data_IF_954994628341
#
_entry.id   IF_954994628341
#
_cell.length_a   1.000
_cell.length_b   1.000
_cell.length_c   1.000
_cell.angle_alpha   90.00
_cell.angle_beta   90.00
_cell.angle_gamma   90.00
#
_symmetry.space_group_name_H-M   'P 1'
#
loop_
_entity.id
_entity.type
_entity.pdbx_description
1 polymer ?
#
# COMPACT_ATOMS: atom_id res chain seq x y z
N UNK A 1 -34.13 61.85 1.41
CA UNK A 1 -33.20 61.61 2.41
C UNK A 1 -33.38 60.96 3.29
N UNK A 2 -33.83 60.77 4.73
CA UNK A 2 -34.40 59.59 5.53
C UNK A 2 -34.59 58.50 5.06
N UNK A 3 -35.49 58.18 3.93
CA UNK A 3 -35.78 56.77 3.60
C UNK A 3 -34.99 55.76 2.41
N UNK A 4 -33.53 56.65 2.16
CA UNK A 4 -32.75 56.31 1.27
C UNK A 4 -31.63 55.79 2.07
N UNK A 5 -31.85 56.24 3.40
CA UNK A 5 -30.68 56.19 4.29
C UNK A 5 -30.78 54.85 4.97
N UNK A 6 -32.63 54.57 5.19
CA UNK A 6 -32.86 53.38 5.73
C UNK A 6 -32.66 52.27 4.65
N UNK A 7 -33.18 52.44 3.49
CA UNK A 7 -32.76 51.36 2.84
C UNK A 7 -32.06 50.59 2.28
N UNK A 8 -31.14 51.25 2.73
CA UNK A 8 -29.57 51.02 2.54
C UNK A 8 -29.06 50.40 3.81
N UNK A 9 -29.87 50.28 5.01
CA UNK A 9 -29.51 50.28 6.08
C UNK A 9 -30.22 48.68 6.04
N UNK A 10 -31.02 48.41 5.37
CA UNK A 10 -32.63 47.45 5.58
C UNK A 10 -31.47 45.97 4.15
N UNK A 11 -30.63 46.83 3.20
CA UNK A 11 -30.16 45.85 2.09
C UNK A 11 -28.77 45.58 2.78
N UNK A 12 -27.94 46.23 3.53
CA UNK A 12 -27.22 45.69 4.09
C UNK A 12 -27.05 44.29 5.46
N UNK A 13 -28.08 45.17 6.35
CA UNK A 13 -28.76 43.75 7.22
C UNK A 13 -29.44 42.45 6.60
N UNK A 14 -29.70 42.43 4.88
CA UNK A 14 -30.36 42.07 4.20
C UNK A 14 -28.85 40.55 3.80
N UNK A 15 -28.40 41.46 3.82
CA UNK A 15 -26.66 40.82 2.65
C UNK A 15 -25.81 40.29 3.70
N UNK A 16 -25.84 40.59 5.23
CA UNK A 16 -24.93 40.29 6.38
C UNK A 16 -25.96 38.72 7.35
N UNK A 17 -27.58 38.48 7.00
CA UNK A 17 -27.78 37.70 6.91
C UNK A 17 -28.16 36.69 6.01
N UNK A 18 -27.76 37.02 4.69
CA UNK A 18 -27.79 35.89 3.97
C UNK A 18 -25.90 35.31 3.96
N UNK A 19 -25.16 36.49 4.15
CA UNK A 19 -23.41 35.51 4.18
C UNK A 19 -23.43 34.81 5.26
N UNK A 20 -24.10 35.73 6.56
CA UNK A 20 -23.93 34.20 7.69
C UNK A 20 -24.87 32.97 7.82
N UNK A 21 -25.37 33.24 7.07
CA UNK A 21 -26.74 31.46 6.32
C UNK A 21 -26.02 31.20 5.62
N UNK A 22 -25.13 31.81 4.30
CA UNK A 22 -24.24 30.88 3.23
C UNK A 22 -23.18 30.24 4.05
N UNK A 23 -22.12 31.17 5.01
CA UNK A 23 -21.36 30.65 5.95
C UNK A 23 -21.54 29.32 7.09
N UNK A 24 -22.85 29.54 7.73
CA UNK A 24 -23.27 28.41 8.45
C UNK A 24 -23.40 27.60 7.58
N UNK A 25 -23.77 27.26 6.39
CA UNK A 25 -24.17 26.09 5.63
C UNK A 25 -23.19 25.68 5.03
N UNK A 26 -22.45 26.47 4.67
CA UNK A 26 -21.20 26.26 4.14
C UNK A 26 -20.11 25.22 5.20
N UNK A 27 -19.80 25.70 6.49
CA UNK A 27 -19.51 24.77 7.35
C UNK A 27 -19.87 23.34 7.66
N UNK A 28 -21.69 23.83 7.75
CA UNK A 28 -22.15 22.85 8.10
C UNK A 28 -21.93 21.26 6.64
N UNK A 29 -22.20 21.75 5.56
CA UNK A 29 -21.46 21.43 4.39
C UNK A 29 -20.05 20.61 4.43
N UNK A 30 -19.04 21.07 4.74
CA UNK A 30 -17.32 21.29 4.74
C UNK A 30 -17.37 20.15 6.48
N UNK A 31 -18.28 20.15 7.33
CA UNK A 31 -18.15 19.38 8.20
C UNK A 31 -18.42 17.66 7.54
N UNK A 32 -20.04 17.65 6.72
CA UNK A 32 -20.37 16.18 5.91
C UNK A 32 -19.20 15.96 5.26
N UNK A 33 -18.31 16.50 4.64
CA UNK A 33 -17.76 16.73 3.81
C UNK A 33 -16.16 15.52 4.35
N UNK A 34 -15.92 16.37 5.45
CA UNK A 34 -14.69 15.95 6.15
C UNK A 34 -15.35 14.48 6.70
N UNK A 35 -16.07 14.67 7.82
CA UNK A 35 -16.82 13.14 7.93
C UNK A 35 -16.23 12.16 6.62
N UNK A 36 -16.58 12.33 5.42
CA UNK A 36 -16.08 10.91 4.29
C UNK A 36 -15.06 10.90 4.42
N UNK A 37 -14.14 11.89 4.86
CA UNK A 37 -12.51 11.66 4.26
C UNK A 37 -12.26 10.88 5.62
N UNK A 38 -12.49 11.20 6.62
CA UNK A 38 -12.27 10.35 8.33
C UNK A 38 -12.39 9.30 7.98
N UNK A 39 -13.54 8.61 7.50
CA UNK A 39 -14.12 7.28 7.68
C UNK A 39 -13.25 6.69 6.82
N UNK A 40 -12.68 7.29 5.54
CA UNK A 40 -11.76 6.83 4.67
C UNK A 40 -10.03 6.70 5.28
N UNK A 41 -9.83 7.89 6.05
CA UNK A 41 -8.52 7.23 6.86
C UNK A 41 -8.75 6.16 7.97
N UNK A 42 -9.87 6.68 8.78
CA UNK A 42 -9.71 5.39 9.89
C UNK A 42 -10.06 3.83 8.77
N UNK A 43 -10.59 3.87 8.04
CA UNK A 43 -10.43 2.51 7.51
C UNK A 43 -9.11 2.26 6.26
N UNK A 44 -8.22 2.87 5.92
CA UNK A 44 -6.52 2.84 5.75
C UNK A 44 -5.70 2.37 6.77
N UNK A 45 -6.10 3.20 7.95
CA UNK A 45 -5.20 3.00 8.99
C UNK A 45 -5.46 1.67 9.71
N UNK A 46 -7.05 1.53 9.83
CA UNK A 46 -7.17 -0.02 10.01
C UNK A 46 -6.52 -1.38 9.18
N UNK A 47 -6.46 -1.01 7.98
CA UNK A 47 -5.84 -2.14 6.99
C UNK A 47 -4.79 -2.02 7.07
N UNK A 48 -4.00 -1.09 7.86
CA UNK A 48 -1.92 -0.53 8.16
C UNK A 48 -2.03 -1.43 8.78
N UNK A 49 -2.91 -1.28 9.95
CA UNK A 49 -2.40 -1.76 11.41
C UNK A 49 -2.78 -3.45 11.30
N UNK A 50 -3.73 -3.60 10.34
CA UNK A 50 -3.85 -5.40 9.84
C UNK A 50 -2.70 -5.59 8.57
N UNK A 51 -2.13 -5.11 8.18
CA UNK A 51 -1.03 -5.56 7.02
C UNK A 51 0.32 -5.36 8.08
N UNK A 52 0.18 -4.61 9.01
CA UNK A 52 2.00 -4.85 10.25
C UNK A 52 1.75 -5.96 10.87
N UNK A 53 0.49 -6.15 11.73
CA UNK A 53 0.25 -7.93 12.30
C UNK A 53 0.31 -9.15 11.60
N UNK A 54 0.51 -8.68 10.03
CA UNK A 54 0.89 -10.24 8.94
C UNK A 54 1.65 -9.93 8.77
N UNK A 55 2.75 -8.60 8.60
CA UNK A 55 4.21 -8.55 8.28
C UNK A 55 4.99 -8.80 9.62
N UNK A 56 4.59 -8.59 10.93
CA UNK A 56 5.05 -9.08 11.40
C UNK A 56 5.25 -10.82 12.01
N UNK A 57 3.87 -11.39 11.95
CA UNK A 57 4.21 -12.51 11.77
C UNK A 57 4.74 -13.51 10.55
N UNK A 58 4.73 -12.51 9.39
CA UNK A 58 5.86 -13.25 8.35
C UNK A 58 6.95 -12.98 8.51
N UNK A 59 7.63 -11.67 9.49
CA UNK A 59 8.65 -12.02 9.50
C UNK A 59 9.25 -13.07 10.45
N UNK A 60 8.29 -13.34 11.70
CA UNK A 60 8.53 -14.48 12.77
C UNK A 60 8.38 -15.93 12.19
N UNK A 61 7.79 -15.95 10.86
CA UNK A 61 7.54 -17.48 9.84
C UNK A 61 8.95 -17.40 9.63
N UNK A 62 9.37 -16.67 9.11
CA UNK A 62 10.55 -16.52 8.26
C UNK A 62 11.81 -17.02 8.63
N UNK A 63 11.82 -16.32 10.56
CA UNK A 63 13.14 -16.16 11.02
C UNK A 63 13.22 -17.82 11.61
N UNK A 64 11.97 -18.37 12.14
CA UNK A 64 11.52 -19.78 12.28
C UNK A 64 12.16 -20.81 11.62
N UNK A 65 11.72 -19.91 9.84
CA UNK A 65 12.16 -21.30 8.72
C UNK A 65 13.69 -20.43 8.58
N UNK A 66 14.48 -19.72 8.74
CA UNK A 66 16.04 -19.52 8.59
C UNK A 66 16.27 -20.62 9.93
N UNK A 67 15.88 -20.58 10.94
CA UNK A 67 16.47 -20.97 12.23
C UNK A 67 16.35 -22.36 11.83
N UNK A 68 15.18 -22.94 11.47
CA UNK A 68 14.54 -24.23 11.43
C UNK A 68 15.79 -24.83 9.77
N UNK A 69 15.81 -24.44 9.15
CA UNK A 69 17.04 -24.65 7.84
C UNK A 69 18.41 -24.34 8.57
N UNK A 70 18.67 -24.09 8.90
CA UNK A 70 19.85 -23.69 9.63
C UNK A 70 20.03 -24.94 10.88
N UNK A 71 19.22 -25.76 11.16
CA UNK A 71 19.50 -26.86 11.63
C UNK A 71 18.81 -28.05 10.59
N UNK A 72 18.50 -28.32 10.05
CA UNK A 72 18.24 -28.75 8.85
C UNK A 72 19.77 -29.30 7.47
N UNK A 73 20.84 -27.92 8.02
CA UNK A 73 21.92 -27.58 7.11
C UNK A 73 23.44 -28.00 7.77
N UNK A 74 23.34 -28.88 8.30
CA UNK A 74 24.47 -30.33 7.75
C UNK A 74 24.93 -30.33 7.13
N UNK A 75 25.45 -30.25 6.06
CA UNK A 75 25.63 -31.20 4.72
C UNK A 75 25.98 -29.96 3.35
N UNK A 76 25.85 -28.64 3.52
CA UNK A 76 26.21 -27.91 2.24
C UNK A 76 27.25 -27.23 2.48
N UNK A 77 28.72 -26.98 2.71
CA UNK A 77 29.52 -25.66 2.45
C UNK A 77 29.13 -24.71 2.94
N UNK A 78 29.39 -23.86 3.39
CA UNK A 78 30.17 -22.18 3.39
C UNK A 78 30.76 -21.71 2.40
N UNK A 79 30.19 -20.89 1.49
CA UNK A 79 30.92 -20.52 0.76
C UNK A 79 30.69 -19.01 1.48
N UNK A 80 32.30 -18.27 2.08
CA UNK A 80 31.87 -17.18 2.81
C UNK A 80 31.34 -15.68 2.14
N UNK A 81 30.44 -15.75 2.97
CA UNK A 81 30.09 -14.45 2.70
C UNK A 81 31.15 -13.24 3.75
N UNK A 82 31.94 -12.48 2.82
CA UNK A 82 32.47 -11.35 3.14
C UNK A 82 32.02 -10.24 2.12
N UNK A 83 31.68 -9.49 3.28
CA UNK A 83 31.06 -7.80 3.09
C UNK A 83 29.69 -7.66 2.37
N UNK A 84 28.68 -7.04 3.01
CA UNK A 84 27.55 -5.96 2.44
C UNK A 84 28.59 -5.30 0.92
N UNK A 85 27.73 -5.86 0.31
CA UNK A 85 27.86 -5.33 -1.04
C UNK A 85 26.90 -4.26 -0.49
N UNK A 86 27.27 -2.56 -0.45
CA UNK A 86 26.57 -1.39 -0.75
C UNK A 86 25.75 -1.84 -1.63
N UNK A 87 24.00 -1.66 -1.45
CA UNK A 87 23.15 -1.46 -2.01
C UNK A 87 22.79 -0.20 -2.44
N UNK A 88 23.66 -0.62 -3.71
CA UNK A 88 23.17 0.69 -5.02
C UNK A 88 21.90 -0.13 -5.40
N UNK A 89 20.89 1.13 -5.19
CA UNK A 89 19.36 1.04 -5.18
C UNK A 89 20.03 0.98 -7.09
N UNK A 90 19.31 -0.73 -7.19
CA UNK A 90 18.80 -1.01 -8.29
C UNK A 90 17.34 -0.09 -8.55
N UNK A 91 17.02 0.25 -9.85
CA UNK A 91 16.44 1.17 -9.34
C UNK A 91 14.85 0.52 -9.53
N UNK A 92 14.11 0.78 -8.68
CA UNK A 92 13.06 -0.23 -8.69
C UNK A 92 12.27 -0.31 -9.89
N UNK A 93 12.13 0.34 -10.75
CA UNK A 93 11.73 -0.16 -11.97
C UNK A 93 12.22 -1.38 -12.82
N UNK A 94 13.44 -1.93 -12.59
CA UNK A 94 14.15 -2.70 -13.00
C UNK A 94 13.32 -4.18 -12.44
N UNK A 95 13.78 -4.47 -11.08
CA UNK A 95 13.17 -4.98 -10.39
C UNK A 95 11.40 -5.47 -10.46
N UNK A 96 10.12 -4.57 -10.60
CA UNK A 96 9.22 -4.88 -11.25
C UNK A 96 8.98 -4.95 -12.88
N UNK A 97 10.08 -4.89 -13.65
CA UNK A 97 10.03 -5.20 -14.98
C UNK A 97 10.38 -7.08 -15.01
N UNK A 98 11.53 -7.24 -14.22
CA UNK A 98 11.70 -9.04 -13.97
C UNK A 98 10.51 -9.34 -13.23
N UNK A 99 9.98 -8.94 -12.07
CA UNK A 99 8.82 -9.76 -11.53
C UNK A 99 7.56 -9.22 -12.56
N UNK A 100 7.14 -8.49 -13.24
CA UNK A 100 6.02 -8.40 -14.18
C UNK A 100 6.65 -9.79 -15.60
N UNK A 101 7.88 -10.10 -16.07
CA UNK A 101 8.58 -11.14 -16.61
C UNK A 101 8.28 -12.36 -15.89
N UNK A 102 8.60 -12.31 -14.93
CA UNK A 102 8.28 -13.74 -13.79
C UNK A 102 6.83 -13.87 -13.92
N UNK A 103 5.88 -12.95 -13.81
CA UNK A 103 4.59 -13.26 -13.77
C UNK A 103 3.85 -13.90 -14.82
N UNK A 104 4.48 -13.26 -16.45
CA UNK A 104 4.00 -13.58 -17.55
C UNK A 104 4.56 -15.02 -18.00
N UNK A 105 5.59 -15.56 -17.46
CA UNK A 105 6.09 -17.20 -17.63
C UNK A 105 5.29 -18.18 -16.56
N UNK A 106 4.93 -17.63 -15.27
CA UNK A 106 4.76 -18.56 -14.53
C UNK A 106 2.83 -18.12 -15.48
N UNK A 107 2.43 -17.24 -16.13
CA UNK A 107 0.79 -17.86 -16.55
C UNK A 107 0.97 -18.32 -17.75
N UNK A 108 2.11 -18.36 -18.52
CA UNK A 108 2.10 -19.24 -19.48
C UNK A 108 2.72 -21.13 -19.24
N UNK A 109 2.46 -21.02 -17.90
CA UNK A 109 2.61 -22.19 -17.09
C UNK A 109 4.42 -22.90 -17.42
N UNK A 110 5.21 -21.89 -17.18
CA UNK A 110 6.78 -21.68 -16.67
C UNK A 110 6.84 -22.57 -15.43
N UNK A 111 7.83 -23.70 -15.28
CA UNK A 111 7.86 -24.30 -13.61
C UNK A 111 8.59 -22.80 -13.26
N UNK A 112 8.33 -22.51 -11.99
CA UNK A 112 8.76 -21.41 -11.01
C UNK A 112 10.38 -21.56 -10.47
N UNK A 113 10.95 -22.96 -10.32
CA UNK A 113 12.40 -22.98 -10.29
C UNK A 113 13.00 -22.60 -11.49
N UNK A 114 12.38 -22.61 -12.57
CA UNK A 114 13.70 -22.22 -13.99
C UNK A 114 13.10 -21.19 -14.30
N UNK A 115 12.02 -20.27 -13.73
CA UNK A 115 11.55 -19.13 -14.21
C UNK A 115 12.59 -18.04 -13.28
N UNK A 116 12.88 -18.52 -11.97
CA UNK A 116 13.85 -17.99 -10.98
C UNK A 116 15.36 -17.83 -11.23
N UNK A 117 15.80 -19.32 -11.96
CA UNK A 117 16.84 -19.37 -12.31
C UNK A 117 17.53 -18.69 -13.81
N UNK A 118 15.82 -18.06 -14.81
CA UNK A 118 16.45 -17.57 -15.94
C UNK A 118 16.03 -15.76 -15.75
N UNK A 119 15.03 -15.32 -14.57
CA UNK A 119 15.39 -13.87 -14.08
C UNK A 119 16.23 -13.31 -12.47
N UNK A 120 17.18 -14.22 -12.54
CA UNK A 120 17.95 -13.73 -11.44
C UNK A 120 17.31 -13.75 -9.93
N UNK A 121 15.47 -14.28 -10.08
CA UNK A 121 15.00 -13.71 -8.45
C UNK A 121 14.83 -14.72 -7.74
N UNK A 122 15.09 -14.89 -5.99
CA UNK A 122 14.48 -15.72 -5.63
C UNK A 122 13.78 -16.50 -5.71
N UNK A 123 14.26 -18.07 -5.69
CA UNK A 123 13.01 -19.31 -5.99
C UNK A 123 11.88 -19.22 -4.83
N UNK A 124 11.66 -18.28 -3.71
CA UNK A 124 10.97 -18.64 -2.65
C UNK A 124 9.79 -17.16 -3.57
N UNK A 125 10.38 -16.37 -3.70
CA UNK A 125 9.26 -15.19 -4.23
C UNK A 125 8.94 -15.52 -5.50
N UNK A 126 9.70 -16.28 -7.05
CA UNK A 126 8.92 -17.02 -7.80
C UNK A 126 7.74 -18.10 -7.57
N UNK A 127 7.65 -18.93 -6.31
CA UNK A 127 6.94 -20.03 -5.99
C UNK A 127 5.84 -19.42 -5.22
N UNK A 128 5.90 -18.00 -4.39
CA UNK A 128 5.09 -17.27 -3.44
C UNK A 128 3.75 -16.70 -5.17
N UNK A 129 4.30 -15.92 -6.07
CA UNK A 129 3.93 -15.93 -7.15
C UNK A 129 2.60 -16.65 -7.56
N UNK A 130 3.31 -17.90 -7.70
CA UNK A 130 2.82 -19.31 -8.78
C UNK A 130 1.54 -19.14 -7.38
N UNK A 131 1.95 -19.15 -6.36
CA UNK A 131 0.77 -20.28 -5.60
C UNK A 131 -0.32 -18.73 -5.43
N UNK A 132 -0.08 -17.56 -5.39
CA UNK A 132 -0.53 -16.31 -5.59
C UNK A 132 -1.61 -16.70 -6.65
N UNK A 133 -0.54 -17.07 -7.61
CA UNK A 133 -2.00 -16.55 -9.36
C UNK A 133 -3.00 -17.98 -8.70
N UNK A 134 -2.42 -19.39 -8.44
CA UNK A 134 -3.68 -20.43 -8.34
C UNK A 134 -4.67 -20.38 -6.83
N UNK A 135 -4.50 -19.46 -5.72
CA UNK A 135 -5.75 -18.66 -5.43
C UNK A 135 -6.63 -18.06 -6.06
N UNK A 136 -5.83 -16.77 -6.67
CA UNK A 136 -6.82 -16.32 -7.22
C UNK A 136 -7.17 -16.42 -8.51
N UNK A 137 -7.01 -17.97 -8.74
CA UNK A 137 -7.86 -18.38 -10.16
C UNK A 137 -8.97 -19.72 -9.69
N UNK A 138 -9.15 -19.26 -8.30
CA UNK A 138 -10.13 -20.28 -7.03
C UNK A 138 -10.88 -19.53 -7.24
N UNK A 139 -11.18 -18.40 -7.24
CA UNK A 139 -12.31 -17.71 -6.46
C UNK A 139 -13.00 -16.26 -7.77
#
# INVERSE_FOLDING_TARGET
MSSDIWQVVLIDALFLCMVAGMGLWFRAWLARQQQHLDRRLDALEAQHARLERVSGRLQTVSRVLELMGREGGEGLKEKPVPTVPEVRPVPASKQEADFEQAWEMLSAGAEPVAVAQRLGIGVAEVELMNRMMRYRRQV
#
